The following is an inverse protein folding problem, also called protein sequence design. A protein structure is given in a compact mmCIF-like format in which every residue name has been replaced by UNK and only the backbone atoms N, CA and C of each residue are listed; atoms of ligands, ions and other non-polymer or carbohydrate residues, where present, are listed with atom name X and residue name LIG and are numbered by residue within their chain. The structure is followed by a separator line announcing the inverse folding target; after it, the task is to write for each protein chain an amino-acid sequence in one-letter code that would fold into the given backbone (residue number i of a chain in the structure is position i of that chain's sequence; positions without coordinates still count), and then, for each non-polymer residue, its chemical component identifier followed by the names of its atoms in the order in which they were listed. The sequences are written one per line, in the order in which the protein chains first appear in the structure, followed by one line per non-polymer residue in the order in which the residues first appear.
data_IF_757149036279
#
_entry.id   IF_757149036279
#
_cell.length_a   1.000
_cell.length_b   1.000
_cell.length_c   1.000
_cell.angle_alpha   90.00
_cell.angle_beta   90.00
_cell.angle_gamma   90.00
#
_symmetry.space_group_name_H-M   'P 1'
#
loop_
_entity.id
_entity.type
_entity.pdbx_description
1 polymer ?
#
# COMPACT_ATOMS: atom_id res chain seq x y z
N UNK A 1 23.77 -39.46 -36.26
CA UNK A 1 23.24 -39.25 -34.62
C UNK A 1 24.11 -39.13 -33.98
N UNK A 2 24.43 -38.11 -33.31
CA UNK A 2 25.49 -37.59 -32.26
C UNK A 2 25.03 -37.24 -30.98
N UNK A 3 25.21 -38.12 -29.92
CA UNK A 3 24.09 -37.92 -28.35
C UNK A 3 24.99 -37.06 -28.35
N UNK A 4 23.95 -35.55 -27.81
CA UNK A 4 24.98 -34.32 -26.59
C UNK A 4 24.97 -35.05 -25.62
N UNK A 5 25.86 -35.16 -24.96
CA UNK A 5 26.22 -35.20 -23.81
C UNK A 5 25.57 -34.33 -22.54
N UNK A 6 24.88 -35.19 -21.55
CA UNK A 6 23.93 -34.65 -20.57
C UNK A 6 25.03 -33.81 -19.05
N UNK A 7 26.12 -33.68 -19.73
CA UNK A 7 26.97 -32.91 -18.71
C UNK A 7 26.94 -31.10 -18.70
N UNK A 8 25.92 -30.89 -19.64
CA UNK A 8 26.67 -29.32 -19.95
C UNK A 8 25.02 -28.84 -19.54
N UNK A 9 23.64 -29.30 -19.09
CA UNK A 9 22.59 -29.03 -18.91
C UNK A 9 22.50 -28.49 -17.37
N UNK A 10 23.29 -29.43 -16.07
CA UNK A 10 23.35 -29.12 -14.82
C UNK A 10 23.85 -28.32 -14.29
N UNK A 11 25.05 -27.25 -15.36
CA UNK A 11 25.98 -26.25 -15.48
C UNK A 11 25.20 -24.87 -15.83
N UNK A 12 24.54 -25.40 -15.98
CA UNK A 12 22.93 -23.80 -16.22
C UNK A 12 21.95 -23.45 -14.93
N UNK A 13 22.18 -24.39 -14.15
CA UNK A 13 21.09 -24.23 -13.12
C UNK A 13 21.67 -24.21 -11.85
N UNK A 14 22.75 -23.88 -11.69
CA UNK A 14 23.91 -23.38 -10.23
C UNK A 14 23.82 -21.24 -10.49
N UNK A 15 23.13 -20.57 -11.16
CA UNK A 15 22.99 -19.18 -11.39
C UNK A 15 22.38 -19.19 -9.63
N UNK A 16 23.26 -19.08 -8.86
CA UNK A 16 23.39 -18.22 -7.56
C UNK A 16 21.94 -17.18 -8.60
N UNK A 17 20.66 -17.39 -7.63
CA UNK A 17 19.98 -15.87 -8.00
C UNK A 17 20.13 -15.01 -7.29
N UNK A 18 20.95 -13.95 -7.76
CA UNK A 18 21.21 -13.17 -6.73
C UNK A 18 20.16 -11.77 -7.09
N UNK A 19 19.71 -11.73 -5.48
CA UNK A 19 19.00 -10.95 -4.84
C UNK A 19 18.81 -9.71 -5.46
N UNK A 20 18.22 -8.22 -6.11
CA UNK A 20 18.14 -7.49 -6.77
C UNK A 20 18.62 -6.67 -5.71
N UNK A 21 19.61 -5.72 -5.31
CA UNK A 21 19.65 -4.88 -4.14
C UNK A 21 19.01 -4.06 -3.71
N UNK A 22 17.74 -3.77 -4.57
CA UNK A 22 16.43 -2.96 -4.12
C UNK A 22 15.57 -3.70 -3.57
N UNK A 23 15.67 -5.04 -4.17
CA UNK A 23 14.50 -6.04 -3.18
C UNK A 23 14.81 -6.36 -1.87
N UNK A 24 16.35 -6.31 -2.00
CA UNK A 24 17.21 -6.93 -0.51
C UNK A 24 16.57 -5.98 0.55
N UNK A 25 16.82 -4.21 0.27
CA UNK A 25 16.76 -3.09 0.83
C UNK A 25 15.11 -3.19 1.17
N UNK A 26 13.99 -3.41 0.38
CA UNK A 26 12.53 -3.75 0.39
C UNK A 26 11.94 -5.00 1.74
N UNK A 27 13.18 -6.11 1.29
CA UNK A 27 13.05 -7.23 2.45
C UNK A 27 13.72 -6.42 3.80
N UNK A 28 14.62 -5.93 4.11
CA UNK A 28 15.19 -5.55 5.04
C UNK A 28 14.00 -4.96 5.68
N UNK A 29 13.95 -3.81 5.31
CA UNK A 29 12.30 -2.47 5.35
C UNK A 29 11.30 -3.19 5.96
N UNK A 30 10.58 -4.38 5.58
CA UNK A 30 9.90 -5.12 5.76
C UNK A 30 10.12 -6.02 7.29
N UNK A 31 11.08 -6.50 7.09
CA UNK A 31 11.34 -6.80 8.09
C UNK A 31 11.93 -5.95 9.47
N UNK A 32 12.11 -5.08 9.67
CA UNK A 32 11.84 -3.92 10.84
C UNK A 32 10.18 -3.45 10.90
N UNK A 33 9.66 -3.21 10.03
CA UNK A 33 8.36 -3.00 10.51
C UNK A 33 7.53 -4.33 11.14
N UNK A 34 8.00 -5.34 10.60
CA UNK A 34 7.88 -6.77 11.51
C UNK A 34 7.59 -6.70 12.69
N UNK A 35 9.47 -6.17 13.01
CA UNK A 35 9.66 -6.58 14.42
C UNK A 35 8.88 -4.80 15.05
N UNK A 36 8.04 -4.22 14.81
CA UNK A 36 7.74 -2.72 15.69
C UNK A 36 8.33 -1.65 15.15
N UNK A 37 9.70 -1.57 14.38
CA UNK A 37 10.26 -0.66 14.40
C UNK A 37 9.62 1.12 13.55
N UNK A 38 9.32 1.84 14.72
CA UNK A 38 8.65 2.74 14.53
C UNK A 38 9.04 4.15 13.03
N UNK A 39 10.52 4.37 13.27
CA UNK A 39 10.82 4.84 11.89
C UNK A 39 10.62 3.90 10.95
N UNK A 40 11.08 2.88 10.70
CA UNK A 40 11.01 1.81 9.35
C UNK A 40 8.99 2.04 8.85
N UNK A 41 8.81 2.01 9.87
CA UNK A 41 6.82 2.34 9.61
C UNK A 41 6.44 3.66 9.10
N UNK A 42 7.17 4.49 9.53
CA UNK A 42 6.98 6.27 9.14
C UNK A 42 7.62 6.03 7.69
N UNK A 43 8.79 5.86 7.43
CA UNK A 43 9.53 6.00 6.33
C UNK A 43 8.64 5.59 4.88
N UNK A 44 8.19 4.04 5.60
CA UNK A 44 7.15 3.20 4.49
C UNK A 44 5.33 3.87 4.32
N UNK A 45 5.26 4.48 5.40
CA UNK A 45 3.85 5.62 5.03
C UNK A 45 4.20 6.41 4.35
N UNK A 46 5.46 7.56 4.35
CA UNK A 46 6.00 8.59 3.57
C UNK A 46 6.13 8.23 2.11
N UNK A 47 6.57 6.95 2.32
CA UNK A 47 6.89 6.54 0.42
C UNK A 47 5.30 6.13 0.24
N UNK A 48 4.28 5.64 0.41
CA UNK A 48 3.18 5.35 0.24
C UNK A 48 2.26 6.23 0.61
N UNK A 49 2.02 7.31 0.90
CA UNK A 49 0.67 8.45 1.35
C UNK A 49 0.02 8.55 0.09
N UNK A 50 0.80 9.39 -0.68
CA UNK A 50 0.17 9.65 -1.68
C UNK A 50 -0.69 8.80 -2.62
N UNK A 51 -0.23 7.34 -2.99
CA UNK A 51 -1.31 6.55 -3.00
C UNK A 51 -2.03 5.98 -3.01
N UNK A 52 -1.84 5.86 -1.51
CA UNK A 52 -3.06 5.74 -0.29
C UNK A 52 -4.29 7.21 -0.06
N UNK A 53 -3.99 8.08 -0.15
CA UNK A 53 -4.95 9.31 -0.38
C UNK A 53 -5.34 9.41 -1.54
N UNK A 54 -4.90 8.83 -2.47
CA UNK A 54 -5.72 8.52 -3.96
C UNK A 54 -6.70 7.63 -4.00
N UNK A 55 -6.30 6.67 -3.26
CA UNK A 55 -6.99 5.11 -2.88
C UNK A 55 -8.52 5.34 -2.19
N UNK A 56 -8.00 6.20 -0.95
CA UNK A 56 -8.89 6.77 -0.42
C UNK A 56 -9.95 7.44 -1.06
N UNK A 57 -9.28 8.39 -1.22
CA UNK A 57 -10.36 9.25 -2.09
C UNK A 57 -11.34 8.55 -2.99
N UNK A 58 -11.00 7.63 -3.82
CA UNK A 58 -11.34 7.23 -5.08
C UNK A 58 -12.89 6.45 -4.54
N UNK A 59 -12.70 5.67 -2.95
CA UNK A 59 -13.60 4.90 -2.44
C UNK A 59 -14.28 5.66 -1.73
N UNK A 60 -13.89 6.88 -1.37
CA UNK A 60 -14.85 7.54 -0.58
C UNK A 60 -15.97 8.74 -0.86
N UNK A 61 -15.27 8.88 -2.54
CA UNK A 61 -16.01 9.81 -3.54
C UNK A 61 -17.54 9.18 -3.70
N UNK A 62 -17.50 7.81 -3.98
CA UNK A 62 -18.68 7.10 -4.50
C UNK A 62 -19.39 6.33 -3.51
N UNK A 63 -18.99 7.11 -2.20
CA UNK A 63 -19.70 6.57 -0.62
C UNK A 63 -19.63 7.31 0.28
N UNK A 64 -19.32 8.45 -0.08
CA UNK A 64 -19.50 9.67 1.10
C UNK A 64 -21.15 10.28 1.65
N UNK A 65 -21.27 10.40 2.67
CA UNK A 65 -22.97 10.40 3.10
C UNK A 65 -22.76 11.88 3.80
N UNK A 66 -21.55 12.35 3.77
CA UNK A 66 -21.46 14.03 3.99
C UNK A 66 -22.10 14.65 2.92
N UNK A 67 -22.77 16.01 2.72
CA UNK A 67 -22.85 16.97 1.90
C UNK A 67 -21.62 17.92 2.23
N UNK A 68 -20.97 17.97 0.41
CA UNK A 68 -19.86 18.94 -0.06
C UNK A 68 -20.34 20.57 0.43
N UNK A 69 -21.58 21.11 0.85
CA UNK A 69 -22.31 22.38 0.93
C UNK A 69 -22.23 22.10 2.47
N UNK A 70 -21.79 21.32 3.68
CA UNK A 70 -21.93 21.80 4.96
C UNK A 70 -20.63 21.32 5.19
N UNK A 71 -20.17 20.10 4.64
CA UNK A 71 -19.00 19.46 5.43
C UNK A 71 -17.45 19.93 4.27
N UNK A 72 -16.29 20.21 5.21
CA UNK A 72 -15.42 19.69 4.45
C UNK A 72 -14.62 18.67 4.64
N UNK A 73 -13.92 17.47 3.98
CA UNK A 73 -13.09 16.21 3.92
C UNK A 73 -11.73 16.72 4.64
N UNK A 74 -11.57 15.90 5.53
CA UNK A 74 -10.42 15.52 6.42
C UNK A 74 -9.60 15.47 5.44
N UNK A 75 -9.63 14.87 4.59
CA UNK A 75 -8.34 13.97 3.58
C UNK A 75 -8.00 14.86 2.49
N UNK A 76 -9.15 15.56 2.50
CA UNK A 76 -8.81 17.06 1.43
C UNK A 76 -7.69 17.65 2.19
N UNK A 77 -8.22 18.28 3.30
CA UNK A 77 -7.15 19.33 4.47
C UNK A 77 -5.92 18.27 3.96
N UNK A 78 -5.35 17.17 4.61
CA UNK A 78 -4.30 16.63 4.61
C UNK A 78 -3.82 16.56 2.97
N UNK A 79 -4.61 16.32 2.16
CA UNK A 79 -3.69 16.44 0.90
C UNK A 79 -2.87 17.91 0.47
N UNK A 80 -3.74 18.76 0.67
CA UNK A 80 -3.62 20.03 0.36
C UNK A 80 -2.57 20.65 1.03
N UNK A 81 -2.35 20.36 2.51
CA UNK A 81 -1.38 20.55 3.52
C UNK A 81 -0.12 20.24 2.81
N UNK A 82 -0.03 19.14 2.42
CA UNK A 82 1.17 18.13 1.87
C UNK A 82 1.72 18.66 0.74
N UNK A 83 0.67 19.49 -0.20
CA UNK A 83 0.96 19.91 -1.29
C UNK A 83 1.60 21.46 -0.92
N UNK A 84 2.03 22.13 0.49
CA UNK A 84 2.08 23.35 0.91
C UNK A 84 0.94 24.36 1.18
N UNK A 85 -0.55 23.69 1.09
CA UNK A 85 -1.38 24.45 0.86
C UNK A 85 -1.83 24.77 2.66
N UNK A 86 -3.24 25.65 2.49
CA UNK A 86 -3.70 25.96 3.68
C UNK A 86 -5.14 25.37 3.52
N UNK A 87 -5.56 24.43 4.23
CA UNK A 87 -7.19 24.39 3.72
C UNK A 87 -7.55 25.65 3.99
N UNK A 88 -9.19 26.70 3.15
CA UNK A 88 -9.30 27.56 3.57
C UNK A 88 -10.92 27.72 3.47
N UNK A 89 -11.53 26.64 4.01
CA UNK A 89 -12.93 26.17 4.26
C UNK A 89 -13.16 26.54 5.96
N UNK A 90 -14.46 27.63 6.01
CA UNK A 90 -15.54 27.50 7.09
C UNK A 90 -15.88 26.55 7.93
N UNK A 91 -16.18 25.71 6.62
CA UNK A 91 -17.33 24.45 6.81
C UNK A 91 -16.16 23.22 8.12
N UNK A 92 -17.17 22.86 8.72
CA UNK A 92 -16.82 21.73 9.73
C UNK A 92 -15.67 20.69 8.80
N UNK A 93 -14.89 19.81 9.49
CA UNK A 93 -14.29 18.99 8.76
C UNK A 93 -14.70 17.66 9.24
N UNK A 94 -15.11 16.66 8.15
CA UNK A 94 -15.77 15.18 8.37
C UNK A 94 -14.42 14.00 8.48
N UNK A 95 -14.40 12.97 9.06
CA UNK A 95 -13.25 12.41 9.15
C UNK A 95 -13.21 11.07 8.50
N UNK A 96 -14.61 10.76 7.25
CA UNK A 96 -14.47 9.82 6.54
C UNK A 96 -13.55 9.34 5.65
N UNK A 97 -12.99 10.14 5.14
CA UNK A 97 -11.63 10.03 4.53
C UNK A 97 -10.33 9.41 5.06
N UNK A 98 -10.42 10.16 5.92
CA UNK A 98 -9.43 10.53 6.78
C UNK A 98 -9.57 9.04 7.77
N UNK A 99 -10.34 8.25 7.94
CA UNK A 99 -10.45 7.23 8.87
C UNK A 99 -9.97 5.92 7.87
N UNK A 100 -10.24 5.90 6.21
CA UNK A 100 -10.78 5.21 5.59
C UNK A 100 -8.92 5.23 4.93
N UNK A 101 -8.09 6.44 4.91
CA UNK A 101 -6.13 6.67 4.69
C UNK A 101 -6.18 5.62 5.91
N UNK A 102 -6.39 5.98 7.01
CA UNK A 102 -5.87 5.52 8.28
C UNK A 102 -6.31 3.83 7.90
N UNK A 103 -7.08 3.41 8.17
CA UNK A 103 -7.66 1.68 7.72
C UNK A 103 -6.72 1.11 6.25
N UNK A 104 -6.87 1.35 5.59
CA UNK A 104 -5.38 1.24 4.23
C UNK A 104 -4.04 1.00 4.97
N UNK A 105 -3.56 1.76 5.80
CA UNK A 105 -2.02 1.92 6.14
C UNK A 105 -2.11 0.57 7.04
N UNK A 106 -2.90 0.57 8.40
CA UNK A 106 -3.10 -0.63 9.26
C UNK A 106 -3.37 -2.03 8.46
N UNK A 107 -4.06 -2.02 7.19
CA UNK A 107 -4.20 -3.21 6.33
C UNK A 107 -2.80 -3.47 5.85
N UNK A 108 -2.46 -2.76 5.41
CA UNK A 108 -0.85 -2.32 4.34
C UNK A 108 0.17 -3.19 5.73
N UNK A 109 0.08 -2.26 7.06
CA UNK A 109 1.00 -2.69 8.04
C UNK A 109 0.49 -4.72 8.28
N UNK A 110 -0.40 -5.01 8.22
CA UNK A 110 -0.45 -6.23 8.15
C UNK A 110 -0.34 -7.29 6.90
N UNK A 111 -0.37 -6.80 5.67
CA UNK A 111 -0.27 -7.46 4.51
C UNK A 111 1.36 -7.61 4.15
N UNK A 112 1.83 -6.67 4.02
CA UNK A 112 3.58 -6.48 3.86
C UNK A 112 4.35 -7.23 4.88
N UNK A 113 4.22 -8.20 5.62
CA UNK A 113 4.36 -8.86 6.25
C UNK A 113 4.83 -10.61 5.94
N UNK A 114 4.22 -10.40 4.44
CA UNK A 114 3.71 -11.57 3.82
C UNK A 114 4.62 -11.35 2.68
N UNK A 115 5.10 -10.20 2.20
CA UNK A 115 6.66 -9.70 1.13
C UNK A 115 7.56 -10.66 1.58
N UNK A 116 7.83 -11.48 0.73
CA UNK A 116 9.37 -11.98 0.40
C UNK A 116 10.38 -11.27 0.03
N UNK A 117 10.02 -10.53 -1.47
CA UNK A 117 11.02 -10.64 -2.68
C UNK A 117 11.00 -11.67 -3.55
N UNK A 118 9.79 -12.42 -3.70
CA UNK A 118 9.86 -13.79 -4.55
C UNK A 118 9.76 -13.04 -6.05
N UNK A 119 10.35 -13.83 -6.42
CA UNK A 119 10.49 -13.50 -7.86
C UNK A 119 10.94 -11.85 -8.57
N UNK A 120 11.98 -11.37 -7.56
CA UNK A 120 12.08 -10.15 -7.67
C UNK A 120 11.32 -9.27 -7.73
N UNK A 121 10.15 -9.05 -7.21
CA UNK A 121 9.14 -8.81 -7.22
C UNK A 121 9.73 -7.31 -6.00
N UNK A 122 9.23 -6.12 -6.41
CA UNK A 122 9.67 -4.74 -5.51
C UNK A 122 8.46 -4.97 -4.61
N UNK A 123 8.62 -4.03 -3.61
CA UNK A 123 7.76 -3.93 -2.10
C UNK A 123 6.43 -2.98 -2.86
N UNK A 124 7.30 -2.00 -3.64
CA UNK A 124 5.92 -0.93 -4.72
C UNK A 124 5.03 -2.05 -5.59
N UNK A 125 5.40 -2.80 -6.09
CA UNK A 125 4.34 -3.61 -6.78
C UNK A 125 3.64 -4.60 -6.37
N UNK A 126 4.11 -5.28 -4.83
CA UNK A 126 3.95 -5.63 -3.67
C UNK A 126 2.47 -4.63 -3.42
N UNK A 127 2.65 -3.69 -2.97
CA UNK A 127 1.69 -2.71 -2.42
C UNK A 127 0.48 -2.02 -3.43
N UNK A 128 1.59 -2.09 -4.52
CA UNK A 128 0.47 -1.40 -5.55
C UNK A 128 -0.81 -2.68 -6.02
N UNK A 129 -0.49 -3.75 -6.00
CA UNK A 129 -1.44 -5.32 -6.29
C UNK A 129 -2.02 -5.09 -4.98
N UNK A 130 -2.36 -4.67 -3.57
CA UNK A 130 -2.90 -5.13 -2.94
C UNK A 130 -3.82 -3.71 -2.85
N UNK A 131 -3.51 -2.52 -3.28
CA UNK A 131 -4.60 -1.46 -3.57
C UNK A 131 -5.46 -1.15 -4.28
N UNK A 132 -5.11 -2.11 -5.43
CA UNK A 132 -5.76 -2.09 -5.86
C UNK A 132 -6.54 -3.58 -6.42
N UNK A 133 -6.52 -4.70 -5.59
CA UNK A 133 -7.23 -5.67 -5.93
C UNK A 133 -8.69 -5.71 -5.44
N UNK A 134 -9.56 -6.43 -5.55
CA UNK A 134 -10.99 -6.44 -5.59
C UNK A 134 -11.13 -7.15 -3.97
N UNK A 135 -10.42 -7.72 -3.79
CA UNK A 135 -10.74 -8.50 -2.05
C UNK A 135 -10.47 -7.32 -1.38
N UNK A 136 -9.37 -6.41 -1.26
CA UNK A 136 -9.16 -5.17 -0.70
C UNK A 136 -10.08 -4.15 -0.46
N UNK A 137 -10.60 -4.16 -1.50
CA UNK A 137 -11.80 -2.75 -2.01
C UNK A 137 -13.10 -3.49 -0.66
N UNK A 138 -13.32 -5.05 -0.94
CA UNK A 138 -14.87 -5.81 -0.30
C UNK A 138 -14.09 -5.92 0.97
N UNK A 139 -13.01 -5.79 1.27
CA UNK A 139 -12.32 -5.76 3.03
C UNK A 139 -12.92 -4.28 3.78
N UNK A 140 -12.52 -3.22 2.89
CA UNK A 140 -13.09 -1.99 3.04
C UNK A 140 -14.47 -2.33 3.49
N UNK A 141 -15.58 -2.08 2.39
CA UNK A 141 -16.38 -2.30 2.46
C UNK A 141 -17.36 -2.75 3.58
N UNK A 142 -16.43 -4.13 4.01
CA UNK A 142 -17.12 -4.59 5.15
C UNK A 142 -16.74 -4.12 6.60
N UNK A 143 -15.64 -3.50 6.32
CA UNK A 143 -15.11 -2.54 7.63
C UNK A 143 -15.90 -1.36 8.10
N UNK A 144 -16.40 -0.84 6.60
CA UNK A 144 -17.45 0.43 6.56
C UNK A 144 -18.65 0.41 7.23
N UNK A 145 -19.21 -0.76 6.50
CA UNK A 145 -20.54 -0.88 6.33
C UNK A 145 -20.60 -1.97 6.99
N UNK A 146 -20.04 -3.16 7.43
CA UNK A 146 -20.34 -4.64 7.95
C UNK A 146 -20.70 -5.97 6.78
N UNK A 147 -21.16 -6.86 7.64
CA UNK A 147 -20.96 -7.94 6.45
C UNK A 147 -21.94 -8.25 5.86
N UNK A 148 -23.10 -7.49 5.13
CA UNK A 148 -24.27 -6.76 4.74
C UNK A 148 -23.92 -6.64 3.12
N UNK A 149 -22.78 -6.58 2.91
CA UNK A 149 -22.38 -6.49 1.55
C UNK A 149 -20.97 -7.42 1.17
#
# INVERSE_FOLDING_TARGET
MTTLKAGAYNQLMSVSKTIPDKVQRDIELVGKIAADDEKAWEGFVESYTDWTLYKAKEWCVKHCGYSAGTYFCGLLSLSIQRSGGSPSSMLPECDEGMDTYIWIFEQLKRRIKKYSGKNNCLLSTFVWTILNSREFYIDWLRWKYGRAF
#
